data_IF_351129118818
#
_entry.id   IF_351129118818
#
_cell.length_a   1.000
_cell.length_b   1.000
_cell.length_c   1.000
_cell.angle_alpha   90.00
_cell.angle_beta   90.00
_cell.angle_gamma   90.00
#
_symmetry.space_group_name_H-M   'P 1'
#
loop_
_entity.id
_entity.type
_entity.pdbx_description
1 polymer ?
#
# COMPACT_ATOMS: atom_id res chain seq x y z
N UNK A 1 -5.02 12.51 -69.16
CA UNK A 1 -4.41 11.48 -68.75
C UNK A 1 -4.07 11.62 -67.59
N UNK A 2 -5.55 10.86 -66.20
CA UNK A 2 -5.20 10.97 -65.19
C UNK A 2 -4.82 9.77 -64.81
N UNK A 3 -3.73 9.83 -63.59
CA UNK A 3 -3.32 8.73 -63.15
C UNK A 3 -2.36 8.85 -61.78
N UNK A 4 -2.95 9.01 -60.31
CA UNK A 4 -2.15 8.86 -59.14
C UNK A 4 -1.18 9.71 -58.78
N UNK A 5 -1.71 10.83 -58.04
CA UNK A 5 -2.68 10.53 -56.52
C UNK A 5 -2.23 9.89 -55.99
N UNK A 6 -1.91 9.39 -54.71
CA UNK A 6 -2.28 8.02 -53.24
C UNK A 6 -0.77 7.93 -53.08
N UNK A 7 0.44 8.89 -52.97
CA UNK A 7 1.95 8.47 -52.07
C UNK A 7 1.39 9.60 -50.69
N UNK A 8 1.00 9.77 -50.20
CA UNK A 8 1.47 10.99 -49.09
C UNK A 8 0.07 11.17 -48.18
N UNK A 9 -0.56 10.15 -48.10
CA UNK A 9 -1.98 10.28 -47.27
C UNK A 9 -1.89 8.89 -46.40
N UNK A 10 -1.39 8.02 -46.71
CA UNK A 10 -1.07 6.61 -45.72
C UNK A 10 -1.18 6.80 -44.44
N UNK A 11 -1.88 7.33 -42.89
CA UNK A 11 -1.61 7.00 -42.16
C UNK A 11 -0.68 7.97 -41.13
N UNK A 12 -0.77 8.83 -40.92
CA UNK A 12 -1.19 9.68 -39.61
C UNK A 12 -2.07 8.75 -38.85
N UNK A 13 -1.95 8.91 -37.47
CA UNK A 13 -2.59 7.89 -36.07
C UNK A 13 -1.87 6.69 -36.26
N UNK A 14 -0.82 6.50 -35.14
CA UNK A 14 -0.14 5.87 -34.14
C UNK A 14 -0.33 7.15 -32.82
N UNK A 15 -1.37 7.86 -32.68
CA UNK A 15 -1.95 7.98 -31.52
C UNK A 15 -2.48 7.05 -30.88
N UNK A 16 -1.67 6.81 -29.69
CA UNK A 16 -2.85 5.51 -28.74
C UNK A 16 -4.39 5.80 -28.52
N UNK A 17 -5.14 4.84 -29.24
CA UNK A 17 -6.24 4.89 -29.19
C UNK A 17 -7.08 5.30 -27.80
N UNK A 18 -7.80 6.36 -27.96
CA UNK A 18 -8.37 6.67 -26.62
C UNK A 18 -9.16 5.49 -25.91
N UNK A 19 -8.33 4.74 -25.31
CA UNK A 19 -8.64 3.95 -24.28
C UNK A 19 -8.04 4.69 -23.36
N UNK A 20 -8.83 4.41 -22.03
CA UNK A 20 -8.10 4.11 -21.04
C UNK A 20 -7.92 5.63 -20.51
N UNK A 21 -9.02 6.49 -19.65
CA UNK A 21 -8.92 7.39 -18.56
C UNK A 21 -7.39 8.38 -18.42
N UNK A 22 -7.25 9.25 -18.81
CA UNK A 22 -5.62 9.86 -18.52
C UNK A 22 -5.58 10.55 -17.14
N UNK A 23 -4.99 9.77 -16.56
CA UNK A 23 -4.36 9.67 -15.10
C UNK A 23 -3.51 11.30 -14.43
N UNK A 24 -3.10 11.43 -15.91
CA UNK A 24 -2.06 12.89 -15.46
C UNK A 24 -3.77 14.25 -15.57
N UNK A 25 -4.40 13.86 -16.37
CA UNK A 25 -6.16 14.47 -16.21
C UNK A 25 -6.55 14.62 -15.04
N UNK A 26 -6.53 13.25 -14.30
CA UNK A 26 -7.58 13.05 -13.03
C UNK A 26 -6.99 13.63 -12.10
N UNK A 27 -5.37 13.15 -11.81
CA UNK A 27 -4.56 14.02 -10.78
C UNK A 27 -4.61 15.44 -10.01
N UNK A 28 -4.67 16.23 -11.76
CA UNK A 28 -5.08 17.50 -11.65
C UNK A 28 -6.23 17.84 -11.44
N UNK A 29 -7.25 17.57 -11.63
CA UNK A 29 -8.76 17.38 -11.45
C UNK A 29 -8.89 17.37 -9.77
N UNK A 30 -8.03 16.01 -9.34
CA UNK A 30 -9.14 15.93 -8.27
C UNK A 30 -7.95 15.44 -7.17
N UNK A 31 -6.68 15.83 -7.29
CA UNK A 31 -5.61 16.01 -6.15
C UNK A 31 -5.77 16.98 -4.91
N UNK A 32 -6.53 18.09 -5.00
CA UNK A 32 -6.97 18.52 -3.78
C UNK A 32 -8.11 18.40 -2.88
N UNK A 33 -9.41 17.31 -3.99
CA UNK A 33 -10.25 16.77 -3.27
C UNK A 33 -9.69 15.44 -2.18
N UNK A 34 -8.70 14.82 -2.99
CA UNK A 34 -8.61 13.45 -2.20
C UNK A 34 -7.28 13.40 -1.19
N UNK A 35 -6.55 15.01 -1.51
CA UNK A 35 -5.52 15.73 -0.21
C UNK A 35 -6.60 15.79 0.78
N UNK A 36 -7.93 16.59 0.80
CA UNK A 36 -8.47 17.30 1.56
C UNK A 36 -9.37 16.24 2.59
N UNK A 37 -9.33 14.97 1.56
CA UNK A 37 -9.88 13.90 2.22
C UNK A 37 -8.64 13.27 3.68
N UNK A 38 -7.98 12.99 2.71
CA UNK A 38 -6.83 12.29 3.42
C UNK A 38 -6.19 12.92 4.62
N UNK A 39 -5.79 14.51 4.64
CA UNK A 39 -5.71 15.16 5.49
C UNK A 39 -6.22 15.68 6.62
N UNK A 40 -7.69 15.41 6.67
CA UNK A 40 -8.75 15.82 7.25
C UNK A 40 -8.86 14.24 8.52
N UNK A 41 -8.67 12.91 7.36
CA UNK A 41 -8.60 11.80 8.01
C UNK A 41 -7.45 11.24 8.88
N UNK A 42 -6.08 11.55 8.40
CA UNK A 42 -4.85 11.80 9.03
C UNK A 42 -4.19 12.38 10.34
N UNK A 43 -4.17 14.07 9.77
CA UNK A 43 -3.60 15.09 10.51
C UNK A 43 -2.48 15.31 9.84
N UNK A 44 -1.84 14.39 8.97
CA UNK A 44 -0.30 14.92 8.66
C UNK A 44 -0.49 15.26 7.01
N UNK A 45 0.24 16.02 6.92
CA UNK A 45 0.80 16.50 5.48
C UNK A 45 1.13 15.80 4.98
N UNK A 46 2.09 15.05 5.50
CA UNK A 46 3.37 14.02 4.81
C UNK A 46 2.62 12.98 3.99
N UNK A 47 1.43 12.40 5.26
CA UNK A 47 0.66 11.26 4.62
C UNK A 47 -0.12 11.61 3.94
N UNK A 48 -0.81 12.33 4.05
CA UNK A 48 -1.67 12.97 3.16
C UNK A 48 -1.77 12.92 1.67
N UNK A 49 -0.15 13.35 1.88
CA UNK A 49 0.51 13.64 -0.07
C UNK A 49 0.66 12.23 -0.17
N UNK A 50 1.42 11.00 0.28
CA UNK A 50 1.93 9.85 0.10
C UNK A 50 0.95 9.09 -0.36
N UNK A 51 -0.39 9.00 0.53
CA UNK A 51 -1.78 8.49 -0.11
C UNK A 51 -2.14 8.66 -1.04
N UNK A 52 -2.07 10.07 -1.23
CA UNK A 52 -2.84 10.94 -2.74
C UNK A 52 -1.42 10.00 -3.95
N UNK A 53 -0.35 10.48 -3.86
CA UNK A 53 0.46 9.93 -4.64
C UNK A 53 0.50 8.62 -4.90
N UNK A 54 0.28 7.48 -4.18
CA UNK A 54 0.45 6.29 -3.96
C UNK A 54 -1.28 6.24 -5.05
N UNK A 55 -2.22 6.55 -4.63
CA UNK A 55 -3.66 6.37 -5.67
C UNK A 55 -3.21 6.34 -6.84
N UNK A 56 -2.74 7.50 -7.04
CA UNK A 56 -2.58 7.96 -8.38
C UNK A 56 -1.79 7.43 -9.51
N UNK A 57 -0.39 6.70 -8.46
CA UNK A 57 0.29 5.75 -8.92
C UNK A 57 -0.29 4.52 -9.83
N UNK A 58 -1.18 3.90 -8.36
CA UNK A 58 -2.12 2.60 -8.85
C UNK A 58 -2.61 2.83 -9.80
N UNK A 59 -3.34 3.92 -10.10
CA UNK A 59 -3.80 4.07 -11.19
C UNK A 59 -3.42 4.07 -12.31
N UNK A 60 -2.29 4.59 -12.63
CA UNK A 60 -1.74 3.93 -14.22
C UNK A 60 -0.75 2.79 -13.80
N UNK A 61 -0.91 2.04 -12.90
CA UNK A 61 -0.86 0.02 -13.23
C UNK A 61 -2.01 -0.48 -13.44
N UNK A 62 -2.90 0.30 -13.35
CA UNK A 62 -4.72 -0.08 -13.86
C UNK A 62 -4.70 -0.24 -15.26
N UNK A 63 -5.37 -1.11 -15.93
CA UNK A 63 -6.31 -0.85 -16.94
C UNK A 63 -7.58 -0.03 -16.73
N UNK A 64 -7.75 1.65 -17.00
CA UNK A 64 -8.50 2.17 -16.61
C UNK A 64 -10.19 2.29 -17.23
N UNK A 65 -9.94 0.67 -17.99
CA UNK A 65 -11.09 1.15 -19.18
C UNK A 65 -12.40 0.92 -18.38
N UNK A 66 -12.69 0.44 -17.29
CA UNK A 66 -14.25 0.20 -16.22
C UNK A 66 -14.62 1.32 -14.99
N UNK A 67 -13.53 2.58 -15.14
CA UNK A 67 -13.70 3.56 -14.13
C UNK A 67 -14.69 4.63 -14.63
N UNK A 68 -16.07 4.09 -14.44
CA UNK A 68 -17.35 4.96 -14.63
C UNK A 68 -17.54 6.32 -14.15
N UNK A 69 -17.04 6.08 -12.58
CA UNK A 69 -16.86 7.43 -12.05
C UNK A 69 -16.03 7.54 -11.12
N UNK A 70 -14.67 8.55 -11.39
CA UNK A 70 -13.72 8.48 -10.78
C UNK A 70 -13.69 9.38 -9.94
N UNK A 71 -14.32 10.43 -9.18
CA UNK A 71 -14.35 11.31 -8.47
C UNK A 71 -14.96 10.52 -6.90
N UNK A 72 -15.70 9.30 -7.18
CA UNK A 72 -16.16 8.27 -6.37
C UNK A 72 -15.20 7.10 -5.97
N UNK A 73 -14.41 6.84 -7.56
CA UNK A 73 -13.76 5.91 -6.96
C UNK A 73 -12.53 6.30 -6.11
N UNK A 74 -11.68 7.53 -6.20
CA UNK A 74 -10.64 8.19 -6.08
C UNK A 74 -10.75 8.22 -4.83
N UNK A 75 -11.65 8.59 -4.10
CA UNK A 75 -12.46 8.77 -2.61
C UNK A 75 -12.51 7.52 -2.08
N UNK A 76 -12.75 6.49 -2.41
CA UNK A 76 -12.79 5.41 -1.80
C UNK A 76 -11.35 4.83 -1.59
N UNK A 77 -10.34 4.77 -2.47
CA UNK A 77 -9.08 4.29 -2.63
C UNK A 77 -8.46 5.35 -1.28
N UNK A 78 -8.35 6.85 -1.82
CA UNK A 78 -8.15 7.60 -0.18
C UNK A 78 -8.87 6.81 0.87
N UNK A 79 -9.99 6.72 1.76
CA UNK A 79 -10.40 6.29 2.54
C UNK A 79 -9.99 5.01 2.86
N UNK A 80 -9.98 4.16 2.51
CA UNK A 80 -9.19 2.86 2.38
C UNK A 80 -8.13 2.78 2.88
N UNK A 81 -6.99 3.44 2.21
CA UNK A 81 -5.53 3.23 2.73
C UNK A 81 -5.18 4.39 3.89
N UNK A 82 -6.35 5.42 4.04
CA UNK A 82 -6.68 6.22 5.42
C UNK A 82 -6.64 5.54 6.21
N UNK A 83 -7.92 4.60 6.71
CA UNK A 83 -7.95 3.46 7.31
C UNK A 83 -7.06 2.68 7.78
N UNK A 84 -6.28 1.85 6.58
CA UNK A 84 -5.24 0.59 6.55
C UNK A 84 -3.84 1.32 7.17
N UNK A 85 -3.82 3.36 6.88
CA UNK A 85 -2.65 3.40 7.56
C UNK A 85 -3.46 3.29 9.03
N UNK A 86 -4.44 4.19 9.41
CA UNK A 86 -4.23 4.50 11.48
C UNK A 86 -4.52 2.91 12.27
N UNK A 87 -5.25 2.15 10.97
CA UNK A 87 -5.59 0.47 11.78
C UNK A 87 -4.08 0.00 12.07
N UNK A 88 -2.80 0.23 10.96
CA UNK A 88 -1.68 -0.42 11.08
C UNK A 88 -0.63 0.71 12.33
N UNK A 89 -1.32 2.11 12.72
CA UNK A 89 -0.03 2.44 13.51
C UNK A 89 -1.02 2.63 14.89
N UNK A 90 -1.88 1.91 14.85
CA UNK A 90 -3.27 1.30 16.42
C UNK A 90 -2.21 -0.08 16.81
N UNK A 91 -2.00 -1.38 15.85
CA UNK A 91 -1.74 -2.57 16.17
C UNK A 91 -0.23 -2.44 16.73
N UNK A 92 0.27 -1.87 15.38
CA UNK A 92 2.22 -1.20 16.40
C UNK A 92 2.41 -0.63 17.76
N UNK A 93 1.75 0.26 17.88
CA UNK A 93 0.91 0.74 19.38
C UNK A 93 0.51 -0.20 20.33
N UNK A 94 -0.34 -0.86 20.25
CA UNK A 94 -0.83 -2.32 20.90
C UNK A 94 0.25 -3.14 21.11
N UNK A 95 0.97 -3.55 19.56
CA UNK A 95 2.64 -4.36 19.42
C UNK A 95 3.74 -3.78 20.69
N UNK A 96 3.25 -3.18 21.38
CA UNK A 96 4.43 -2.95 22.77
C UNK A 96 3.96 -3.01 24.17
N UNK A 97 4.13 -4.12 24.51
CA UNK A 97 3.99 -4.24 26.33
C UNK A 97 4.75 -6.07 25.69
N UNK A 98 5.95 -5.87 26.19
CA UNK A 98 6.84 -6.87 26.56
C UNK A 98 8.24 -7.20 25.95
N UNK A 99 9.21 -7.45 26.47
CA UNK A 99 10.45 -8.25 25.72
C UNK A 99 9.99 -9.59 24.16
N UNK A 100 10.34 -9.42 23.61
CA UNK A 100 9.52 -10.55 22.43
C UNK A 100 10.73 -11.37 23.30
N UNK A 101 10.00 -12.54 23.73
CA UNK A 101 10.60 -13.99 24.06
C UNK A 101 10.11 -14.85 22.64
N UNK A 102 11.55 -15.59 22.30
CA UNK A 102 11.23 -16.33 21.41
C UNK A 102 10.40 -17.83 22.44
N UNK A 103 10.09 -18.15 21.41
CA UNK A 103 9.15 -19.55 21.32
C UNK A 103 9.66 -20.62 21.90
N UNK A 104 9.71 -20.77 23.30
CA UNK A 104 10.05 -22.14 23.55
C UNK A 104 10.25 -23.50 22.59
N UNK A 105 11.39 -23.89 21.79
CA UNK A 105 11.15 -25.09 21.34
C UNK A 105 10.96 -26.57 21.90
N UNK A 106 9.65 -27.01 22.06
CA UNK A 106 8.86 -27.99 22.62
C UNK A 106 10.46 -28.94 23.73
N UNK A 107 10.25 -28.85 24.80
CA UNK A 107 10.48 -29.81 25.60
C UNK A 107 9.98 -31.48 25.02
N UNK A 108 10.20 -32.09 24.12
CA UNK A 108 10.40 -33.36 23.86
C UNK A 108 11.63 -34.37 23.87
N UNK A 109 12.19 -34.03 25.20
CA UNK A 109 13.62 -34.57 25.11
C UNK A 109 13.17 -34.42 27.51
N UNK A 110 12.35 -35.20 27.35
CA UNK A 110 12.15 -36.24 28.92
C UNK A 110 13.09 -36.81 28.41
N UNK A 111 14.29 -37.31 28.64
CA UNK A 111 14.61 -38.61 28.51
C UNK A 111 16.40 -38.40 29.20
N UNK A 112 16.02 -38.37 30.63
CA UNK A 112 17.48 -38.97 31.10
C UNK A 112 18.58 -37.82 31.89
N UNK A 113 17.89 -37.62 33.32
CA UNK A 113 19.39 -37.06 33.93
C UNK A 113 18.56 -37.72 35.56
N UNK A 114 19.64 -38.54 35.73
CA UNK A 114 18.68 -39.21 37.27
C UNK A 114 19.20 -38.40 38.44
N UNK A 115 17.91 -37.96 38.96
CA UNK A 115 17.48 -37.33 40.22
C UNK A 115 19.01 -37.68 41.60
N UNK A 116 19.88 -37.28 40.99
CA UNK A 116 21.18 -37.59 42.93
C UNK A 116 22.00 -36.44 42.32
N UNK A 117 21.93 -34.90 42.01
CA UNK A 117 22.95 -34.03 42.80
C UNK A 117 22.32 -32.77 43.05
N UNK A 118 21.64 -32.99 43.72
CA UNK A 118 21.37 -32.05 45.26
C UNK A 118 22.15 -32.08 45.88
N UNK A 119 23.42 -31.68 45.68
CA UNK A 119 24.40 -31.42 46.93
C UNK A 119 25.93 -30.40 46.66
N UNK A 120 26.15 -29.48 47.33
CA UNK A 120 27.10 -28.62 47.15
C UNK A 120 27.34 -27.56 46.31
N UNK A 121 27.11 -26.44 46.62
CA UNK A 121 27.58 -25.05 47.06
C UNK A 121 27.15 -24.06 47.43
N UNK A 122 26.78 -24.04 49.00
CA UNK A 122 26.57 -23.47 49.69
C UNK A 122 28.19 -23.32 49.94
N UNK A 123 29.10 -22.16 49.51
CA UNK A 123 30.14 -21.45 49.91
C UNK A 123 30.01 -20.46 50.49
N UNK A 124 29.90 -20.65 52.34
CA UNK A 124 29.67 -19.82 53.25
C UNK A 124 29.90 -20.01 54.29
N UNK A 125 30.90 -20.43 55.03
CA UNK A 125 31.16 -20.08 56.03
C UNK A 125 32.39 -21.05 56.76
#
# INVERSE_FOLDING_TARGET
MQSNLNSDFNQQKNIPEPSSLDVGALYIQYKNYAFSIAYRMLGSVTEAEDIVQDCFAGLQMMTNEHIHQPKSYIGKIIVNRGLNLLNSARNQREHYVGEWLPEPMGVNDWVNVPEDTVQQKEMIS
#
